data_IF_449263512138
#
_entry.id   IF_449263512138
#
_cell.length_a   1.000
_cell.length_b   1.000
_cell.length_c   1.000
_cell.angle_alpha   90.00
_cell.angle_beta   90.00
_cell.angle_gamma   90.00
#
_symmetry.space_group_name_H-M   'P 1'
#
loop_
_entity.id
_entity.type
_entity.pdbx_description
1 polymer ?
#
# COMPACT_ATOMS: atom_id res chain seq x y z
N UNK A 1 -8.66 -36.52 -2.31
CA UNK A 1 -7.59 -35.09 -3.41
C UNK A 1 -6.26 -35.14 -2.44
N UNK A 2 -5.49 -35.30 -3.83
CA UNK A 2 -4.15 -34.83 -3.10
C UNK A 2 -4.08 -33.31 -3.28
N UNK A 3 -4.01 -32.66 -2.14
CA UNK A 3 -3.85 -31.14 -2.25
C UNK A 3 -2.39 -31.05 -2.89
N UNK A 4 -1.95 -30.44 -4.39
CA UNK A 4 -1.00 -29.98 -4.62
C UNK A 4 -0.83 -28.72 -4.28
N UNK A 5 0.48 -29.36 -2.97
CA UNK A 5 0.49 -27.81 -2.69
C UNK A 5 1.50 -26.96 -3.41
N UNK A 6 0.84 -25.69 -3.61
CA UNK A 6 1.25 -24.88 -4.76
C UNK A 6 2.19 -24.42 -4.61
N UNK A 7 3.65 -24.61 -5.14
CA UNK A 7 5.06 -23.96 -4.48
C UNK A 7 5.03 -22.45 -4.90
N UNK A 8 3.90 -21.40 -5.34
CA UNK A 8 3.88 -20.05 -5.31
C UNK A 8 3.22 -19.78 -3.85
N UNK A 9 4.43 -18.42 -3.28
CA UNK A 9 3.41 -17.63 -2.45
C UNK A 9 2.12 -17.69 -2.73
N UNK A 10 1.42 -17.53 -1.31
CA UNK A 10 -0.14 -17.38 -1.71
C UNK A 10 -0.42 -15.66 -1.77
N UNK A 11 0.64 -15.00 -1.38
CA UNK A 11 0.45 -13.55 -1.68
C UNK A 11 1.53 -13.12 -2.74
N UNK A 12 1.38 -12.74 -3.99
CA UNK A 12 1.84 -11.94 -5.36
C UNK A 12 1.58 -10.85 -5.87
N UNK A 13 2.73 -9.62 -5.69
CA UNK A 13 2.09 -8.65 -6.51
C UNK A 13 1.89 -9.34 -7.87
N UNK A 14 0.72 -8.23 -8.88
CA UNK A 14 0.79 -8.57 -10.27
C UNK A 14 1.28 -7.47 -10.79
N UNK A 15 1.73 -8.35 -12.20
CA UNK A 15 2.37 -7.17 -13.32
C UNK A 15 2.07 -5.70 -13.13
N UNK A 16 0.65 -5.19 -12.67
CA UNK A 16 0.34 -3.96 -12.87
C UNK A 16 0.56 -3.36 -11.18
N UNK A 17 0.74 -3.63 -10.63
CA UNK A 17 1.07 -3.40 -8.55
C UNK A 17 2.67 -3.42 -8.84
N UNK A 18 3.41 -3.98 -9.65
CA UNK A 18 4.48 -3.76 -9.50
C UNK A 18 5.11 -2.61 -10.20
N UNK A 19 4.77 -2.62 -11.57
CA UNK A 19 4.96 -1.00 -12.00
C UNK A 19 4.63 -0.14 -11.41
N UNK A 20 3.09 0.06 -10.79
CA UNK A 20 2.79 0.86 -10.04
C UNK A 20 3.64 1.36 -9.00
N UNK A 21 3.89 0.45 -8.00
CA UNK A 21 5.26 0.19 -6.98
C UNK A 21 6.26 1.12 -7.08
N UNK A 22 6.98 0.67 -8.24
CA UNK A 22 8.44 0.95 -8.98
C UNK A 22 8.16 2.33 -9.36
N UNK A 23 6.68 2.71 -10.31
CA UNK A 23 6.64 4.26 -10.52
C UNK A 23 6.53 5.49 -9.32
N UNK A 24 5.92 4.46 -8.52
CA UNK A 24 5.66 5.74 -7.18
C UNK A 24 6.83 5.23 -6.61
N UNK A 25 7.83 4.73 -6.19
CA UNK A 25 9.17 4.56 -5.79
C UNK A 25 10.18 5.71 -6.35
N UNK A 26 9.81 5.91 -7.70
CA UNK A 26 10.98 6.93 -8.47
C UNK A 26 10.23 8.66 -8.35
N UNK A 27 8.91 8.54 -8.04
CA UNK A 27 7.88 9.77 -8.03
C UNK A 27 8.43 10.53 -6.96
N UNK A 28 8.00 9.75 -5.71
CA UNK A 28 8.09 9.95 -4.42
C UNK A 28 10.05 10.19 -4.04
N UNK A 29 10.64 9.42 -4.73
CA UNK A 29 11.83 10.12 -4.43
C UNK A 29 12.31 11.27 -4.64
N UNK A 30 11.59 11.87 -5.96
CA UNK A 30 11.56 13.29 -6.17
C UNK A 30 11.21 14.49 -5.41
N UNK A 31 10.15 13.94 -4.54
CA UNK A 31 9.35 15.07 -3.50
C UNK A 31 10.59 15.19 -2.26
N UNK A 32 10.74 16.61 -2.05
CA UNK A 32 11.57 16.77 -1.32
C UNK A 32 10.83 17.24 0.07
N UNK A 33 9.43 17.01 0.36
CA UNK A 33 8.80 17.52 1.16
C UNK A 33 7.46 16.60 2.02
N UNK A 34 7.58 15.09 1.78
CA UNK A 34 6.81 14.33 2.25
C UNK A 34 7.31 12.92 0.82
N UNK A 35 8.23 12.98 0.37
CA UNK A 35 8.60 12.07 -0.37
C UNK A 35 9.46 10.62 0.17
N UNK A 36 10.00 10.55 1.70
CA UNK A 36 10.98 9.82 2.14
C UNK A 36 9.61 9.13 3.12
N UNK A 37 8.54 10.06 3.60
CA UNK A 37 7.80 9.94 4.59
C UNK A 37 6.28 8.68 4.02
N UNK A 38 6.27 9.12 2.75
CA UNK A 38 5.35 8.39 1.71
C UNK A 38 6.32 7.19 1.36
N UNK A 39 7.60 7.07 1.06
CA UNK A 39 8.12 5.66 0.76
C UNK A 39 8.46 4.63 2.16
N UNK A 40 8.22 5.71 3.33
CA UNK A 40 8.48 4.65 4.50
C UNK A 40 6.97 4.20 4.64
N UNK A 41 6.31 4.76 4.80
CA UNK A 41 5.07 4.44 4.76
C UNK A 41 4.33 3.19 3.65
N UNK A 42 5.05 3.14 2.70
CA UNK A 42 4.71 2.17 1.30
C UNK A 42 5.48 0.62 1.56
N UNK A 43 6.49 0.91 2.54
CA UNK A 43 7.28 0.12 2.95
C UNK A 43 6.22 -1.02 4.07
N UNK A 44 6.25 -0.14 5.29
CA UNK A 44 4.66 -0.15 5.96
C UNK A 44 4.24 -1.49 5.73
N UNK A 45 3.20 -0.54 4.69
CA UNK A 45 2.48 -1.01 3.66
C UNK A 45 2.26 -2.40 3.04
N UNK A 46 3.78 -2.66 2.44
CA UNK A 46 4.10 -4.14 2.11
C UNK A 46 4.13 -5.21 3.21
N UNK A 47 5.11 -4.78 4.23
CA UNK A 47 5.35 -5.56 5.21
C UNK A 47 3.76 -5.99 5.73
N UNK A 48 3.20 -4.98 6.29
CA UNK A 48 1.86 -5.26 7.24
C UNK A 48 0.82 -6.16 5.93
N UNK A 49 0.75 -6.09 4.34
CA UNK A 49 0.09 -7.29 3.72
C UNK A 49 0.96 -8.26 3.84
N UNK A 50 2.01 -8.29 3.42
CA UNK A 50 2.57 -9.82 3.51
C UNK A 50 2.28 -10.58 4.74
N UNK A 51 2.08 -9.71 6.23
CA UNK A 51 2.21 -10.45 7.10
C UNK A 51 1.07 -10.42 7.55
N UNK A 52 -0.05 -9.83 6.94
CA UNK A 52 -1.41 -10.74 7.23
C UNK A 52 -2.37 -11.35 6.41
N UNK A 53 -3.04 -12.44 7.12
CA UNK A 53 -3.69 -13.38 6.74
C UNK A 53 -5.14 -13.03 5.99
N UNK A 54 -5.02 -11.67 5.70
CA UNK A 54 -6.29 -11.25 4.63
C UNK A 54 -6.19 -11.98 3.03
N UNK A 55 -6.88 -12.51 2.34
CA UNK A 55 -7.11 -13.38 1.00
C UNK A 55 -7.18 -11.72 0.32
N UNK A 56 -7.20 -10.70 0.38
CA UNK A 56 -7.30 -9.36 -0.64
C UNK A 56 -6.02 -9.29 -1.43
N UNK A 57 -6.41 -8.93 -2.82
CA UNK A 57 -5.30 -8.36 -3.00
C UNK A 57 -4.30 -7.01 -2.98
N UNK A 58 -3.17 -7.04 -3.14
CA UNK A 58 -2.55 -5.51 -3.25
C UNK A 58 -3.38 -3.88 -2.61
N UNK A 59 -3.46 -4.35 -3.71
CA UNK A 59 -4.08 -2.55 -4.14
C UNK A 59 -5.51 -2.68 -3.36
N UNK A 60 -6.61 -3.95 -3.10
CA UNK A 60 -7.75 -3.90 -1.75
C UNK A 60 -7.06 -3.66 -0.32
N UNK A 61 -6.31 -4.44 -0.17
CA UNK A 61 -5.54 -4.37 1.27
C UNK A 61 -4.85 -2.54 1.23
N UNK A 62 -4.31 -2.44 0.24
CA UNK A 62 -3.85 -1.29 0.56
C UNK A 62 -4.99 0.35 0.95
N UNK A 63 -6.12 0.12 -0.07
CA UNK A 63 -7.11 0.99 0.37
C UNK A 63 -7.73 0.40 1.51
N UNK A 64 -8.07 -0.32 2.21
CA UNK A 64 -8.98 -1.21 3.57
C UNK A 64 -7.41 -0.47 4.80
N UNK A 65 -5.92 -0.06 4.44
CA UNK A 65 -4.98 -0.24 5.37
C UNK A 65 -4.72 1.46 5.01
N UNK A 66 -5.05 2.09 4.36
CA UNK A 66 -5.29 3.99 4.88
C UNK A 66 -6.32 3.99 5.26
N UNK A 67 -7.66 3.65 4.67
CA UNK A 67 -9.05 3.97 5.20
C UNK A 67 -8.77 4.00 7.10
N UNK A 68 -7.79 2.92 7.43
CA UNK A 68 -8.05 2.35 8.85
C UNK A 68 -7.48 3.35 9.71
N UNK A 69 -6.37 4.57 8.78
CA UNK A 69 -5.96 5.23 9.33
C UNK A 69 -4.29 5.19 10.21
N UNK A 70 -3.67 3.98 9.40
CA UNK A 70 -2.54 3.52 9.45
C UNK A 70 -0.90 4.45 8.94
N UNK A 71 -1.46 5.81 8.26
CA UNK A 71 -0.55 6.54 7.77
C UNK A 71 0.19 7.53 8.86
N UNK A 72 1.09 7.49 9.19
CA UNK A 72 2.20 7.89 10.30
C UNK A 72 3.22 9.31 9.72
N UNK A 73 2.60 9.62 9.02
CA UNK A 73 3.68 11.09 8.24
C UNK A 73 2.75 12.55 7.80
N UNK A 74 1.89 12.71 8.91
CA UNK A 74 1.40 13.77 8.44
C UNK A 74 0.46 14.32 6.81
N UNK A 75 -0.21 15.30 6.97
CA UNK A 75 -1.12 15.22 5.94
C UNK A 75 -0.72 15.28 4.44
N UNK A 76 0.74 15.76 4.33
CA UNK A 76 1.42 15.43 3.05
C UNK A 76 2.11 13.84 2.07
N UNK A 77 2.13 13.30 3.43
CA UNK A 77 2.51 11.98 3.04
C UNK A 77 0.99 10.69 2.88
N UNK A 78 0.02 11.49 3.99
CA UNK A 78 -1.32 10.62 3.58
C UNK A 78 -2.10 11.26 2.04
N UNK A 79 -1.68 12.77 1.86
CA UNK A 79 -2.16 12.83 0.07
C UNK A 79 -1.50 12.08 -0.80
N UNK A 80 -0.03 11.91 -0.64
CA UNK A 80 0.86 10.91 -2.12
C UNK A 80 0.05 9.67 -1.35
N UNK A 81 0.07 8.80 -0.73
CA UNK A 81 -0.59 7.35 -0.25
C UNK A 81 -1.94 7.57 -1.08
N UNK A 82 -2.84 8.61 -0.61
CA UNK A 82 -4.47 8.81 -0.91
C UNK A 82 -4.43 8.71 -2.39
N UNK A 83 -3.82 9.78 -3.17
CA UNK A 83 -3.56 9.62 -4.74
C UNK A 83 -2.56 8.46 -5.68
N UNK A 84 -1.74 7.91 -4.87
CA UNK A 84 -1.03 6.37 -5.28
C UNK A 84 -2.27 5.27 -5.67
N UNK A 85 -3.16 5.60 -4.11
CA UNK A 85 -3.94 4.13 -4.37
C UNK A 85 -5.65 4.46 -4.61
N UNK A 86 -5.78 5.60 -5.08
CA UNK A 86 -7.44 6.46 -5.61
C UNK A 86 -8.48 6.77 -4.11
N UNK A 87 -7.56 6.55 -3.10
CA UNK A 87 -8.33 6.34 -1.82
C UNK A 87 -8.90 8.32 -1.67
N UNK A 88 -9.38 8.76 -2.60
CA UNK A 88 -9.93 10.11 -1.92
C UNK A 88 -11.14 10.33 -0.57
N UNK A 89 -11.35 8.91 -0.06
CA UNK A 89 -12.63 9.44 1.00
C UNK A 89 -12.20 9.60 1.98
N UNK A 90 -12.13 10.47 3.14
CA UNK A 90 -11.74 10.99 4.31
C UNK A 90 -11.93 9.80 5.15
N UNK A 91 -10.95 9.34 6.37
CA UNK A 91 -10.82 8.64 7.12
C UNK A 91 -12.16 8.38 7.99
N UNK A 92 -12.64 7.09 7.73
CA UNK A 92 -14.16 7.08 8.62
C UNK A 92 -13.39 7.60 10.46
N UNK A 93 -14.23 8.29 10.92
CA UNK A 93 -13.45 8.65 12.21
C UNK A 93 -13.14 10.72 12.59
N UNK A 94 -13.08 11.14 11.38
CA UNK A 94 -12.70 12.95 11.37
C UNK A 94 -14.65 12.95 11.35
N UNK A 95 -15.75 12.92 12.76
CA UNK A 95 -16.48 13.57 12.96
C UNK A 95 -16.48 14.03 14.33
#
# INVERSE_FOLDING_TARGET
>A
MTKVTSLFPRKNLQPVERTMLKVAAKEFAKDRLAGVGALTCLMHLVVDWHSSRAEQGFTEYAQAWIAQGNIKGGKGVEALMRDLFGSNEPPKGAA
#
